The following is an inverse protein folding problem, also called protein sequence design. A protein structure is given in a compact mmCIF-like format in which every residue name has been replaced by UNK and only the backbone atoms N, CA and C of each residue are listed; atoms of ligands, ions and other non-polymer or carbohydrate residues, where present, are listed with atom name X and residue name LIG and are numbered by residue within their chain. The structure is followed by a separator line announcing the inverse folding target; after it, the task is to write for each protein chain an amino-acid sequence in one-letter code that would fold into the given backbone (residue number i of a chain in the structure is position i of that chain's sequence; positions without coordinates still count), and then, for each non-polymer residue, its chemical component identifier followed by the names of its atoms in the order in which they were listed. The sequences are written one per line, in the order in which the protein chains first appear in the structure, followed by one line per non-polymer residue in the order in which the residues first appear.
data_IF_625283683210
#
_entry.id   IF_625283683210
#
_cell.length_a   1.000
_cell.length_b   1.000
_cell.length_c   1.000
_cell.angle_alpha   90.00
_cell.angle_beta   90.00
_cell.angle_gamma   90.00
#
_symmetry.space_group_name_H-M   'P 1'
#
loop_
_entity.id
_entity.type
_entity.pdbx_description
1 polymer ?
#
# COMPACT_ATOMS: atom_id res chain seq x y z
N UNK A 1 140.50 15.57 43.56
CA UNK A 1 139.73 14.54 44.52
C UNK A 1 138.61 14.48 43.25
N UNK A 2 138.38 13.29 42.68
CA UNK A 2 136.98 12.93 42.79
C UNK A 2 135.66 12.98 43.45
N UNK A 3 134.93 13.86 43.62
CA UNK A 3 133.68 14.14 45.10
C UNK A 3 132.24 13.21 44.59
N UNK A 4 132.69 11.94 44.38
CA UNK A 4 131.32 10.77 44.08
C UNK A 4 130.02 11.05 44.63
N UNK A 5 130.11 11.80 45.83
CA UNK A 5 128.93 12.56 46.26
C UNK A 5 128.56 13.31 45.89
N UNK A 6 128.71 14.63 44.68
CA UNK A 6 128.01 15.87 44.00
C UNK A 6 127.65 14.80 42.90
N UNK A 7 128.44 13.58 42.12
CA UNK A 7 127.79 12.82 41.02
C UNK A 7 126.53 12.14 41.55
N UNK A 8 126.39 11.55 42.63
CA UNK A 8 124.91 10.93 43.21
C UNK A 8 124.18 11.87 43.13
N UNK A 9 124.26 13.26 44.01
CA UNK A 9 123.18 14.07 44.10
C UNK A 9 122.75 14.71 42.64
N UNK A 10 123.71 14.80 41.86
CA UNK A 10 123.31 15.49 40.80
C UNK A 10 122.52 14.13 39.74
N UNK A 11 122.74 13.17 39.54
CA UNK A 11 121.84 11.93 39.17
C UNK A 11 121.06 11.98 39.85
N UNK A 12 120.63 11.82 41.27
CA UNK A 12 119.23 12.17 41.93
C UNK A 12 118.61 13.20 41.63
N UNK A 13 119.30 14.48 41.34
CA UNK A 13 118.12 15.43 40.90
C UNK A 13 117.94 15.81 39.79
N UNK A 14 118.13 14.56 38.63
CA UNK A 14 118.06 14.65 37.40
C UNK A 14 116.50 14.14 37.38
N UNK A 15 116.71 12.79 37.86
CA UNK A 15 116.19 11.87 38.08
C UNK A 15 114.52 12.44 38.84
N UNK A 16 114.87 13.25 40.09
CA UNK A 16 113.54 13.73 40.47
C UNK A 16 113.11 15.10 39.32
N UNK A 17 113.86 15.63 39.01
CA UNK A 17 113.31 16.59 37.59
C UNK A 17 112.34 15.76 36.45
N UNK A 18 112.86 14.90 36.29
CA UNK A 18 112.47 13.43 35.18
C UNK A 18 110.98 13.05 35.65
N UNK A 19 111.18 12.66 37.00
CA UNK A 19 109.88 12.25 37.57
C UNK A 19 109.28 13.29 37.68
N UNK A 20 109.03 14.37 38.16
CA UNK A 20 108.49 15.70 37.90
C UNK A 20 107.75 16.45 36.36
N UNK A 21 108.81 15.92 35.74
CA UNK A 21 108.43 16.48 34.26
C UNK A 21 107.80 15.38 33.76
N UNK A 22 107.55 14.05 33.92
CA UNK A 22 106.60 12.67 33.54
C UNK A 22 105.41 12.75 34.11
N UNK A 23 104.88 13.26 35.60
CA UNK A 23 104.35 12.95 36.07
C UNK A 23 103.28 14.25 35.98
N UNK A 24 104.03 15.59 35.83
CA UNK A 24 103.31 17.00 35.41
C UNK A 24 102.95 16.88 33.68
N UNK A 25 104.06 16.41 32.64
CA UNK A 25 103.68 17.01 31.61
C UNK A 25 102.89 15.62 30.98
N UNK A 26 103.71 14.35 30.82
CA UNK A 26 102.68 12.95 30.16
C UNK A 26 101.55 12.64 30.26
N UNK A 27 101.15 13.04 31.81
CA UNK A 27 100.36 12.15 32.01
C UNK A 27 98.78 12.96 31.61
N UNK A 28 98.85 14.31 32.23
CA UNK A 28 97.78 14.97 31.26
C UNK A 28 98.19 15.51 29.68
N UNK A 29 98.79 15.24 29.41
CA UNK A 29 98.91 15.15 27.38
C UNK A 29 98.39 13.77 27.10
N UNK A 30 98.13 13.01 27.54
CA UNK A 30 97.79 11.52 27.34
C UNK A 30 96.48 11.47 28.16
N UNK A 31 95.90 11.98 28.82
CA UNK A 31 95.17 11.97 29.33
C UNK A 31 93.59 13.13 27.54
N UNK A 32 94.62 14.25 27.65
CA UNK A 32 93.69 14.67 26.66
C UNK A 32 93.80 14.31 25.31
N UNK A 33 94.85 13.53 24.54
CA UNK A 33 94.93 12.72 23.51
C UNK A 33 93.81 11.68 23.60
N UNK A 34 93.67 10.82 25.15
CA UNK A 34 92.78 10.33 25.29
C UNK A 34 91.69 10.95 25.20
N UNK A 35 91.11 11.13 25.95
CA UNK A 35 89.95 12.21 25.55
C UNK A 35 89.41 12.85 24.35
N UNK A 36 90.32 13.44 23.78
CA UNK A 36 89.85 13.93 22.01
C UNK A 36 89.68 12.90 21.12
N UNK A 37 90.45 11.38 21.59
CA UNK A 37 90.14 9.97 20.93
C UNK A 37 88.71 9.56 20.97
N UNK A 38 88.22 9.86 22.59
CA UNK A 38 86.83 9.41 22.74
C UNK A 38 85.95 10.26 22.22
N UNK A 39 86.13 11.20 22.69
CA UNK A 39 85.12 12.39 21.75
C UNK A 39 84.63 12.10 20.25
N UNK A 40 85.92 12.01 19.43
CA UNK A 40 86.22 11.41 18.10
C UNK A 40 85.07 10.55 18.04
N UNK A 41 85.56 9.47 18.87
CA UNK A 41 84.82 8.21 19.21
C UNK A 41 83.24 8.11 19.15
N UNK A 42 83.07 8.93 20.08
CA UNK A 42 81.78 9.09 20.53
C UNK A 42 80.82 9.75 19.78
N UNK A 43 81.43 10.88 18.38
CA UNK A 43 80.59 11.48 17.55
C UNK A 43 80.26 10.67 16.38
N UNK A 44 81.29 9.48 16.09
CA UNK A 44 81.32 9.35 15.15
C UNK A 44 80.56 7.88 15.11
N UNK A 45 80.41 7.14 16.09
CA UNK A 45 79.05 6.20 17.02
C UNK A 45 78.49 6.87 17.01
N UNK A 46 77.73 7.84 17.06
CA UNK A 46 76.64 8.93 17.32
C UNK A 46 76.41 9.11 15.60
N UNK A 47 77.01 9.68 14.51
CA UNK A 47 76.68 9.90 13.59
C UNK A 47 76.06 8.24 12.74
N UNK A 48 76.80 7.21 12.82
CA UNK A 48 76.42 6.10 12.20
C UNK A 48 75.02 5.32 12.97
N UNK A 49 75.04 5.48 14.16
CA UNK A 49 73.94 5.52 14.69
C UNK A 49 72.53 6.05 14.11
N UNK A 50 72.54 7.51 14.24
CA UNK A 50 71.86 8.17 13.88
C UNK A 50 71.26 7.65 12.37
N UNK A 51 72.49 7.36 11.86
CA UNK A 51 72.15 7.40 10.01
C UNK A 51 71.47 5.67 10.26
N UNK A 52 71.43 4.42 10.66
CA UNK A 52 71.19 3.45 10.75
C UNK A 52 69.05 3.46 11.53
N UNK A 53 69.74 4.61 12.00
CA UNK A 53 67.99 4.81 12.51
C UNK A 53 67.64 5.87 11.82
N UNK A 54 67.67 6.69 11.14
CA UNK A 54 67.10 7.37 9.75
C UNK A 54 66.82 6.08 8.67
N UNK A 55 67.59 5.44 8.98
CA UNK A 55 67.29 4.59 7.52
C UNK A 55 66.24 3.27 8.18
N UNK A 56 66.84 2.74 8.98
CA UNK A 56 65.40 2.36 9.78
C UNK A 56 63.67 2.90 9.55
N UNK A 57 63.96 3.75 10.01
CA UNK A 57 62.51 4.39 10.40
C UNK A 57 61.97 5.02 8.12
N UNK A 58 63.13 5.21 7.71
CA UNK A 58 62.44 5.34 6.38
C UNK A 58 62.02 3.90 5.63
N UNK A 59 62.51 2.79 6.15
CA UNK A 59 61.75 1.55 5.36
C UNK A 59 61.02 0.94 5.96
N UNK A 60 60.79 1.35 7.40
CA UNK A 60 59.25 1.20 8.32
C UNK A 60 58.30 2.41 7.57
N UNK A 61 58.71 3.52 7.24
CA UNK A 61 57.53 4.24 6.71
C UNK A 61 57.29 3.69 5.00
N UNK A 62 58.11 3.49 4.12
CA UNK A 62 58.12 2.66 3.04
C UNK A 62 57.04 1.62 3.37
N UNK A 63 57.14 0.48 4.03
CA UNK A 63 56.50 -0.54 4.60
C UNK A 63 55.04 0.06 4.99
N UNK A 64 54.79 0.68 5.54
CA UNK A 64 53.93 1.34 6.33
C UNK A 64 53.10 1.72 5.00
N UNK A 65 53.41 2.55 4.34
CA UNK A 65 52.60 3.24 2.98
C UNK A 65 52.26 1.98 2.13
N UNK A 66 53.19 0.89 1.77
CA UNK A 66 52.46 -0.36 1.16
C UNK A 66 51.66 -0.75 1.44
N UNK A 67 51.47 -0.98 3.01
CA UNK A 67 50.62 -1.83 3.97
C UNK A 67 49.44 -1.15 3.67
N UNK A 68 49.16 0.08 3.87
CA UNK A 68 48.32 1.35 3.91
C UNK A 68 47.79 1.51 2.55
N UNK A 69 48.32 1.43 1.49
CA UNK A 69 47.84 1.32 -0.09
C UNK A 69 47.15 -0.35 -0.33
N UNK A 70 47.58 -1.12 0.21
CA UNK A 70 47.02 -2.79 -0.23
C UNK A 70 45.86 -2.75 0.81
N UNK A 71 45.24 -2.24 1.91
CA UNK A 71 44.38 -2.15 2.87
C UNK A 71 43.20 -1.30 2.24
N UNK A 72 43.81 0.00 1.77
CA UNK A 72 43.01 0.89 0.62
C UNK A 72 42.42 0.13 -0.12
N UNK A 73 43.18 -0.51 -1.21
CA UNK A 73 42.62 -1.44 -2.70
C UNK A 73 41.64 -2.13 -1.86
N UNK A 74 41.88 -2.90 -0.98
CA UNK A 74 41.03 -4.00 -0.41
C UNK A 74 39.38 -3.33 0.22
N UNK A 75 40.02 -2.10 1.05
CA UNK A 75 38.57 -1.38 1.35
C UNK A 75 37.75 -1.25 0.16
N UNK A 76 38.58 -0.29 -0.82
CA UNK A 76 37.84 0.22 -2.26
C UNK A 76 37.06 -1.48 -2.58
N UNK A 77 37.38 -2.43 -2.93
CA UNK A 77 36.95 -3.69 -3.62
C UNK A 77 36.13 -4.40 -2.86
N UNK A 78 35.80 -4.50 -1.42
CA UNK A 78 35.05 -4.49 -0.71
C UNK A 78 33.95 -3.80 -0.57
N UNK A 79 34.19 -2.25 -0.70
CA UNK A 79 33.00 -1.31 -0.87
C UNK A 79 32.27 -1.62 -2.04
N UNK A 80 32.89 -1.92 -3.00
CA UNK A 80 32.54 -2.39 -4.57
C UNK A 80 31.28 -3.62 -4.44
N UNK A 81 32.36 -4.76 -4.16
CA UNK A 81 31.48 -5.59 -4.16
C UNK A 81 30.20 -5.52 -3.29
N UNK A 82 30.20 -5.10 -2.06
CA UNK A 82 28.75 -4.59 -1.27
C UNK A 82 27.87 -3.70 -1.76
N UNK A 83 28.45 -2.61 -2.43
CA UNK A 83 27.54 -1.71 -3.55
C UNK A 83 26.71 -2.20 -4.63
N UNK A 84 27.24 -3.70 -5.26
CA UNK A 84 26.90 -3.91 -6.41
C UNK A 84 25.94 -5.23 -5.79
N UNK A 85 26.19 -6.16 -4.40
CA UNK A 85 25.47 -6.66 -3.60
C UNK A 85 24.10 -6.04 -3.50
N UNK A 86 24.35 -4.91 -2.81
CA UNK A 86 22.80 -4.26 -2.53
C UNK A 86 22.29 -3.46 -3.24
N UNK A 87 23.13 -2.45 -4.61
CA UNK A 87 22.26 -2.47 -5.91
C UNK A 87 21.27 -3.90 -6.81
N UNK A 88 22.27 -5.17 -6.40
CA UNK A 88 20.86 -6.00 -6.52
C UNK A 88 19.75 -6.55 -6.09
N UNK A 89 20.11 -6.36 -4.85
CA UNK A 89 18.72 -6.41 -4.02
C UNK A 89 17.86 -5.26 -4.26
N UNK A 90 18.15 -3.94 -4.58
CA UNK A 90 17.34 -2.85 -4.33
C UNK A 90 16.36 -3.17 -6.08
N UNK A 91 16.81 -3.68 -7.43
CA UNK A 91 16.25 -3.93 -8.52
C UNK A 91 15.76 -5.10 -8.01
N UNK A 92 16.09 -6.25 -7.60
CA UNK A 92 15.47 -7.35 -7.28
C UNK A 92 13.70 -6.50 -6.21
N UNK A 93 13.91 -6.55 -4.98
CA UNK A 93 12.86 -5.57 -4.61
C UNK A 93 11.85 -4.72 -5.12
N UNK A 94 12.42 -3.89 -6.20
CA UNK A 94 11.80 -3.04 -6.83
C UNK A 94 10.83 -3.70 -8.21
N UNK A 95 11.66 -4.82 -8.42
CA UNK A 95 10.61 -5.59 -9.50
C UNK A 95 9.64 -6.06 -8.62
N UNK A 96 9.99 -6.92 -7.75
CA UNK A 96 8.99 -7.85 -6.62
C UNK A 96 7.71 -6.53 -6.67
N UNK A 97 8.23 -5.63 -6.46
CA UNK A 97 7.10 -4.66 -5.51
C UNK A 97 5.97 -3.82 -6.97
N UNK A 98 6.79 -4.08 -8.07
CA UNK A 98 6.11 -3.68 -9.65
C UNK A 98 5.67 -4.88 -10.01
N UNK A 99 6.17 -6.02 -9.34
CA UNK A 99 4.99 -7.23 -10.32
C UNK A 99 3.05 -7.37 -9.13
N UNK A 100 3.89 -6.99 -7.25
CA UNK A 100 3.01 -6.94 -6.91
C UNK A 100 1.60 -5.93 -7.24
N UNK A 101 2.00 -4.70 -7.45
CA UNK A 101 1.36 -3.77 -7.71
C UNK A 101 1.08 -3.80 -9.49
N UNK A 102 1.40 -4.43 -10.27
CA UNK A 102 0.51 -4.99 -11.39
C UNK A 102 0.27 -5.79 -10.90
N UNK A 103 0.00 -7.20 -9.93
CA UNK A 103 -1.08 -7.84 -9.82
C UNK A 103 -2.51 -7.33 -9.27
N UNK A 104 -2.18 -6.45 -8.16
CA UNK A 104 -3.07 -5.59 -7.94
C UNK A 104 -3.98 -4.41 -8.97
N UNK A 105 -3.22 -3.94 -9.58
CA UNK A 105 -3.94 -3.30 -10.74
C UNK A 105 -4.57 -3.74 -11.97
N UNK A 106 -4.24 -5.32 -12.60
CA UNK A 106 -4.97 -5.92 -13.17
C UNK A 106 -6.53 -6.60 -12.62
N UNK A 107 -6.03 -7.08 -10.95
CA UNK A 107 -7.33 -7.02 -10.36
C UNK A 107 -8.68 -5.98 -10.22
N UNK A 108 -7.80 -4.96 -9.85
CA UNK A 108 -8.48 -3.79 -9.82
C UNK A 108 -9.54 -3.66 -11.32
N UNK A 109 -8.75 -3.31 -12.23
CA UNK A 109 -9.19 -3.20 -13.79
C UNK A 109 -10.08 -4.75 -13.66
N UNK A 110 -9.76 -5.53 -13.25
CA UNK A 110 -10.76 -6.67 -13.23
C UNK A 110 -12.34 -6.63 -12.84
N UNK A 111 -12.14 -5.70 -11.63
CA UNK A 111 -13.49 -5.89 -10.55
C UNK A 111 -14.27 -4.46 -11.42
N UNK A 112 -13.60 -3.10 -12.11
CA UNK A 112 -14.35 -2.13 -12.03
C UNK A 112 -14.78 -2.48 -13.60
N UNK A 113 -14.64 -3.68 -14.97
CA UNK A 113 -14.99 -3.88 -15.95
C UNK A 113 -16.16 -4.83 -15.53
N UNK A 114 -16.38 -5.54 -14.61
CA UNK A 114 -17.59 -5.92 -14.03
C UNK A 114 -19.16 -5.34 -13.52
N UNK A 115 -18.26 -4.21 -12.53
CA UNK A 115 -19.15 -3.15 -12.67
C UNK A 115 -19.59 -2.19 -13.30
N UNK A 116 -18.74 -1.96 -14.47
CA UNK A 116 -18.78 -1.02 -15.56
C UNK A 116 -20.29 -2.14 -16.46
N UNK A 117 -20.33 -3.27 -16.25
CA UNK A 117 -20.92 -4.06 -17.56
C UNK A 117 -22.34 -4.61 -16.05
N UNK A 118 -21.76 -4.46 -15.27
CA UNK A 118 -22.97 -4.27 -14.48
C UNK A 118 -24.39 -2.90 -14.73
N UNK A 119 -23.47 -1.83 -14.78
CA UNK A 119 -24.29 -0.74 -14.44
C UNK A 119 -24.97 -0.70 -15.94
N UNK A 120 -23.83 -1.18 -17.01
CA UNK A 120 -24.53 -0.84 -18.73
C UNK A 120 -25.38 -1.80 -18.60
N UNK A 121 -25.49 -3.36 -17.92
CA UNK A 121 -26.93 -3.40 -17.68
C UNK A 121 -27.94 -3.50 -17.35
N UNK A 122 -27.72 -2.87 -15.67
CA UNK A 122 -28.54 -1.63 -15.10
C UNK A 122 -29.76 -0.69 -16.32
N UNK A 123 -28.68 -0.37 -16.82
CA UNK A 123 -29.15 0.81 -17.74
C UNK A 123 -29.79 0.26 -19.31
N UNK A 124 -29.62 -0.82 -19.04
CA UNK A 124 -30.20 -1.19 -20.60
C UNK A 124 -31.36 -2.21 -20.40
N UNK A 125 -31.21 -2.16 -18.85
CA UNK A 125 -32.88 -3.11 -18.25
C UNK A 125 -33.71 -1.69 -18.41
N UNK A 126 -33.50 -0.54 -17.82
CA UNK A 126 -34.33 0.54 -17.52
C UNK A 126 -34.56 1.22 -18.76
N UNK A 127 -33.92 0.93 -19.60
CA UNK A 127 -33.93 1.85 -21.07
C UNK A 127 -35.28 0.80 -21.74
N UNK A 128 -34.86 -0.47 -21.81
CA UNK A 128 -36.03 -1.05 -22.25
C UNK A 128 -37.31 -1.32 -21.42
N UNK A 129 -37.08 -1.09 -20.63
CA UNK A 129 -38.92 -0.77 -19.46
C UNK A 129 -39.42 0.28 -20.32
N UNK A 130 -38.07 1.44 -20.42
CA UNK A 130 -39.47 3.16 -20.38
C UNK A 130 -39.62 2.43 -22.32
N UNK A 131 -39.15 1.86 -23.18
CA UNK A 131 -39.32 1.90 -24.95
C UNK A 131 -40.77 1.06 -24.65
N UNK A 132 -40.60 -0.40 -24.13
CA UNK A 132 -41.75 -1.01 -23.29
C UNK A 132 -42.82 -0.43 -23.48
N UNK A 133 -42.55 0.24 -22.04
CA UNK A 133 -43.85 1.24 -21.79
C UNK A 133 -44.33 2.61 -22.93
N UNK A 134 -43.60 3.23 -23.44
CA UNK A 134 -43.39 4.20 -24.60
C UNK A 134 -44.36 3.34 -25.76
N UNK A 135 -44.13 2.01 -25.86
CA UNK A 135 -44.96 1.44 -26.98
C UNK A 135 -46.21 0.69 -26.76
N UNK A 136 -46.05 0.73 -25.46
CA UNK A 136 -47.34 0.08 -25.04
C UNK A 136 -48.24 1.58 -24.51
N UNK A 137 -47.86 2.20 -24.25
CA UNK A 137 -48.70 3.48 -24.37
C UNK A 137 -49.49 3.60 -25.20
N UNK A 138 -48.33 3.59 -26.51
CA UNK A 138 -48.97 4.29 -27.86
C UNK A 138 -50.18 3.12 -28.72
N UNK A 139 -50.17 1.81 -28.53
CA UNK A 139 -51.25 1.23 -28.14
C UNK A 139 -51.95 1.02 -27.18
N UNK A 140 -52.12 1.86 -26.13
CA UNK A 140 -53.22 1.39 -25.36
C UNK A 140 -54.50 1.49 -25.30
N UNK A 141 -54.69 -0.03 -25.87
CA UNK A 141 -56.49 -0.09 -26.39
C UNK A 141 -56.93 -0.99 -25.21
N UNK A 142 -59.06 -0.60 -25.19
CA UNK A 142 -59.25 -1.02 -23.67
C UNK A 142 -59.09 -2.77 -23.38
N UNK A 143 -58.34 -3.67 -24.40
CA UNK A 143 -58.12 -4.99 -24.63
C UNK A 143 -56.73 -4.86 -23.27
N UNK A 144 -55.56 -3.79 -23.56
CA UNK A 144 -54.70 -3.78 -22.86
C UNK A 144 -55.07 -3.73 -21.34
N UNK A 145 -56.43 -2.97 -21.30
CA UNK A 145 -56.68 -2.75 -19.92
C UNK A 145 -57.20 -3.92 -19.08
N UNK A 146 -58.14 -4.86 -19.85
CA UNK A 146 -58.78 -5.64 -19.49
C UNK A 146 -57.36 -6.77 -19.01
N UNK A 147 -56.71 -6.73 -20.24
CA UNK A 147 -55.72 -8.26 -19.79
C UNK A 147 -54.84 -7.50 -18.25
N UNK A 148 -54.58 -6.44 -18.12
CA UNK A 148 -53.69 -5.84 -16.74
C UNK A 148 -54.93 -6.27 -15.61
N UNK A 149 -56.09 -5.91 -15.96
CA UNK A 149 -57.63 -5.97 -14.36
C UNK A 149 -57.15 -7.53 -14.32
N UNK A 150 -56.79 -8.74 -15.73
CA UNK A 150 -57.80 -10.40 -14.82
C UNK A 150 -56.03 -10.45 -14.42
N UNK A 151 -55.48 -9.73 -14.65
CA UNK A 151 -53.49 -10.13 -14.21
C UNK A 151 -53.68 -9.95 -12.68
N UNK A 152 -54.18 -8.53 -12.65
CA UNK A 152 -54.28 -7.65 -10.65
C UNK A 152 -55.43 -8.98 -10.18
N UNK A 153 -56.33 -9.52 -10.66
CA UNK A 153 -57.31 -10.46 -10.23
C UNK A 153 -56.71 -11.10 -9.80
N UNK A 154 -55.87 -12.39 -10.87
CA UNK A 154 -55.33 -13.34 -10.50
C UNK A 154 -54.18 -13.34 -9.63
N UNK A 155 -53.69 -12.34 -9.32
CA UNK A 155 -52.64 -12.27 -8.37
C UNK A 155 -53.05 -11.76 -6.92
N UNK A 156 -54.12 -11.56 -6.78
CA UNK A 156 -54.62 -11.38 -5.58
C UNK A 156 -55.49 -12.42 -5.41
N UNK A 157 -55.73 -13.50 -6.13
CA UNK A 157 -56.41 -14.52 -5.37
C UNK A 157 -55.52 -15.72 -5.34
N UNK A 158 -54.17 -15.05 -6.03
CA UNK A 158 -52.75 -16.01 -5.45
C UNK A 158 -52.09 -15.59 -4.56
N UNK A 159 -52.30 -14.66 -3.75
CA UNK A 159 -51.79 -14.19 -2.34
C UNK A 159 -50.99 -15.25 -1.75
N UNK A 160 -50.41 -15.19 -1.15
CA UNK A 160 -49.73 -15.93 0.29
C UNK A 160 -50.49 -15.90 1.59
N UNK A 161 -50.72 -16.85 1.81
CA UNK A 161 -51.65 -16.77 3.52
C UNK A 161 -51.28 -15.95 3.81
N UNK A 162 -50.08 -15.49 4.77
CA UNK A 162 -49.49 -14.41 5.42
C UNK A 162 -49.71 -12.84 5.02
N UNK A 163 -50.46 -12.76 3.61
CA UNK A 163 -50.62 -11.84 3.18
C UNK A 163 -52.07 -10.90 3.15
N UNK A 164 -52.56 -12.19 3.46
CA UNK A 164 -54.01 -12.67 3.59
C UNK A 164 -54.25 -12.16 4.85
N UNK A 165 -53.90 -13.09 5.53
CA UNK A 165 -54.30 -12.96 7.09
C UNK A 165 -53.92 -11.42 7.52
N UNK A 166 -52.79 -10.84 7.41
CA UNK A 166 -52.98 -9.15 7.10
C UNK A 166 -53.47 -8.45 6.76
N UNK A 167 -54.53 -8.70 5.81
CA UNK A 167 -55.28 -7.94 5.45
C UNK A 167 -56.61 -8.18 6.41
N UNK A 168 -57.18 -9.59 6.59
CA UNK A 168 -58.00 -9.44 7.01
C UNK A 168 -57.95 -9.26 8.57
N UNK A 169 -56.73 -8.83 9.33
CA UNK A 169 -56.52 -7.73 10.37
C UNK A 169 -56.84 -6.47 10.46
N UNK A 170 -57.02 -6.30 9.65
CA UNK A 170 -57.34 -4.57 9.01
C UNK A 170 -58.57 -4.56 8.94
N UNK A 171 -59.57 -5.15 8.42
CA UNK A 171 -60.77 -5.26 8.05
C UNK A 171 -61.76 -5.65 9.73
N UNK A 172 -61.86 -3.89 10.22
CA UNK A 172 -62.59 -4.01 11.55
C UNK A 172 -64.21 -4.49 11.34
N UNK A 173 -64.95 -4.41 10.67
CA UNK A 173 -66.29 -4.99 10.69
C UNK A 173 -66.88 -5.58 9.76
N UNK A 174 -66.62 -6.50 8.70
CA UNK A 174 -67.09 -6.96 7.72
C UNK A 174 -67.23 -6.11 6.56
N UNK A 175 -66.94 -4.87 6.11
CA UNK A 175 -66.91 -3.90 5.61
C UNK A 175 -65.55 -3.10 4.77
N UNK A 176 -65.03 -3.30 3.79
CA UNK A 176 -63.74 -2.87 3.34
C UNK A 176 -64.10 -1.80 2.44
N UNK A 177 -62.99 -0.91 2.57
CA UNK A 177 -63.29 0.28 2.01
C UNK A 177 -62.24 0.43 0.62
N UNK A 178 -62.51 0.42 -0.55
CA UNK A 178 -61.45 0.18 -1.86
C UNK A 178 -61.79 1.28 -2.45
N UNK A 179 -60.07 2.22 -2.81
CA UNK A 179 -60.12 3.13 -3.64
C UNK A 179 -59.60 2.34 -4.85
N UNK A 180 -60.42 2.59 -6.20
CA UNK A 180 -59.95 2.28 -7.37
C UNK A 180 -59.44 3.47 -8.14
N UNK A 181 -58.37 3.19 -8.98
CA UNK A 181 -57.85 4.30 -9.55
C UNK A 181 -57.55 3.63 -11.11
N UNK A 182 -58.19 3.84 -12.31
CA UNK A 182 -57.87 3.34 -13.62
C UNK A 182 -57.46 4.73 -14.57
N UNK A 183 -57.17 4.36 -15.70
CA UNK A 183 -56.27 5.06 -16.72
C UNK A 183 -57.18 5.49 -17.50
N UNK A 184 -58.56 4.86 -17.47
CA UNK A 184 -59.62 5.07 -17.93
C UNK A 184 -61.22 5.01 -17.67
N UNK A 185 -62.41 5.04 -17.65
CA UNK A 185 -63.47 4.73 -17.22
C UNK A 185 -63.59 3.41 -17.33
N UNK A 186 -63.86 2.78 -16.32
CA UNK A 186 -64.26 1.49 -16.37
C UNK A 186 -66.15 1.23 -16.63
N UNK A 187 -66.30 0.37 -17.63
CA UNK A 187 -67.51 0.29 -17.69
C UNK A 187 -68.63 -0.58 -16.47
N UNK A 188 -69.91 -0.44 -16.38
CA UNK A 188 -70.13 -1.02 -15.40
C UNK A 188 -70.72 -2.53 -15.36
N UNK A 189 -70.03 -3.66 -16.32
CA UNK A 189 -69.38 -4.59 -15.92
C UNK A 189 -68.72 -5.33 -15.15
N UNK A 190 -67.43 -4.24 -15.91
CA UNK A 190 -66.11 -4.68 -15.43
C UNK A 190 -66.16 -4.20 -13.73
N UNK A 191 -67.06 -3.06 -13.53
CA UNK A 191 -66.74 -2.16 -12.35
C UNK A 191 -67.88 -3.60 -10.77
N UNK A 192 -68.40 -4.43 -11.73
CA UNK A 192 -69.55 -5.24 -11.10
C UNK A 192 -68.33 -6.58 -10.99
N UNK A 193 -67.80 -7.03 -12.03
CA UNK A 193 -66.77 -8.24 -11.89
C UNK A 193 -66.11 -7.54 -10.99
N UNK A 194 -64.78 -6.67 -10.65
CA UNK A 194 -63.85 -6.26 -9.85
C UNK A 194 -64.60 -6.28 -8.41
N UNK A 195 -65.79 -5.94 -8.15
CA UNK A 195 -66.60 -5.65 -7.09
C UNK A 195 -66.81 -7.47 -6.38
N UNK A 196 -67.38 -8.26 -7.22
CA UNK A 196 -67.60 -9.60 -6.80
C UNK A 196 -66.48 -10.55 -7.04
N UNK A 197 -65.22 -9.92 -7.51
CA UNK A 197 -64.34 -11.04 -7.25
C UNK A 197 -63.34 -10.67 -6.13
N UNK A 198 -63.24 -9.25 -5.93
CA UNK A 198 -62.66 -8.45 -4.48
C UNK A 198 -63.45 -9.20 -3.33
N UNK A 199 -64.94 -8.74 -3.52
CA UNK A 199 -65.42 -9.83 -2.62
C UNK A 199 -65.40 -11.32 -1.95
N UNK A 200 -65.38 -11.82 -2.89
CA UNK A 200 -64.96 -13.35 -3.04
C UNK A 200 -63.81 -13.42 -2.21
N UNK A 201 -62.54 -12.85 -2.49
CA UNK A 201 -61.29 -12.69 -2.36
C UNK A 201 -60.93 -12.68 -0.47
N UNK A 202 -61.60 -11.18 -0.52
CA UNK A 202 -61.48 -11.02 1.29
C UNK A 202 -62.47 -11.18 1.85
N UNK A 203 -63.79 -11.60 1.66
CA UNK A 203 -64.68 -12.31 2.60
C UNK A 203 -65.82 -11.27 3.33
N UNK A 204 -65.41 -9.70 2.58
CA UNK A 204 -66.27 -8.57 3.04
C UNK A 204 -67.20 -7.82 2.14
N UNK A 205 -67.91 -6.86 2.76
CA UNK A 205 -69.05 -6.08 1.81
C UNK A 205 -67.53 -5.34 1.56
N UNK A 206 -67.66 -4.51 0.01
CA UNK A 206 -66.64 -3.75 -0.66
C UNK A 206 -67.56 -2.76 -0.65
N UNK A 207 -67.28 -1.66 -0.13
CA UNK A 207 -68.11 0.20 -0.50
C UNK A 207 -66.42 0.32 -1.37
N UNK A 208 -66.44 -0.01 -3.48
CA UNK A 208 -65.99 0.79 -4.03
C UNK A 208 -65.93 2.06 -4.53
N UNK A 209 -64.79 2.67 -4.45
CA UNK A 209 -64.90 4.37 -4.81
C UNK A 209 -64.15 3.95 -6.50
N UNK A 210 -64.44 4.51 -7.09
CA UNK A 210 -64.01 4.72 -8.36
C UNK A 210 -63.74 6.00 -8.92
N UNK A 211 -61.97 6.36 -9.24
CA UNK A 211 -61.63 7.47 -9.14
C UNK A 211 -60.58 7.45 -10.94
N UNK A 212 -60.77 7.68 -11.47
CA UNK A 212 -59.96 8.46 -12.76
C UNK A 212 -58.08 9.35 -13.19
N UNK A 213 -57.50 8.55 -12.84
CA UNK A 213 -56.14 8.84 -13.16
C UNK A 213 -55.53 9.11 -14.28
N UNK A 214 -55.36 9.98 -15.13
CA UNK A 214 -54.61 10.21 -16.35
C UNK A 214 -53.17 9.90 -16.36
N UNK A 215 -52.53 10.39 -15.30
CA UNK A 215 -51.57 9.84 -15.04
C UNK A 215 -50.73 8.70 -15.19
N UNK A 216 -52.15 7.68 -15.15
CA UNK A 216 -51.67 6.14 -14.79
C UNK A 216 -51.40 5.74 -17.04
N UNK A 217 -50.25 5.07 -17.19
CA UNK A 217 -50.48 4.59 -18.67
C UNK A 217 -51.50 3.99 -19.03
N UNK A 218 -51.72 2.19 -18.63
CA UNK A 218 -52.66 2.21 -18.22
C UNK A 218 -52.75 0.80 -17.15
N UNK A 219 -53.95 0.03 -16.82
CA UNK A 219 -54.33 -0.59 -15.85
C UNK A 219 -55.13 0.18 -14.87
N UNK A 220 -54.78 -0.77 -13.54
CA UNK A 220 -55.45 -0.21 -12.38
C UNK A 220 -54.66 -0.04 -11.06
N UNK A 221 -54.75 0.71 -9.97
CA UNK A 221 -54.06 0.34 -9.19
C UNK A 221 -55.24 0.28 -8.38
N UNK A 222 -54.78 -0.27 -7.05
CA UNK A 222 -56.06 -0.80 -6.18
C UNK A 222 -55.78 -0.48 -4.16
N UNK A 223 -56.59 0.34 -4.36
CA UNK A 223 -55.99 0.35 -2.52
C UNK A 223 -56.97 -0.26 -1.72
N UNK A 224 -56.97 -0.62 -0.29
CA UNK A 224 -57.76 -1.28 -0.16
C UNK A 224 -57.10 -1.40 1.37
N UNK A 225 -57.83 -0.15 2.54
CA UNK A 225 -57.69 0.21 4.10
C UNK A 225 -55.91 -0.02 4.05
N UNK A 226 -55.34 1.02 3.14
CA UNK A 226 -54.27 1.64 3.30
C UNK A 226 -53.47 1.13 2.42
N UNK A 227 -53.24 -0.67 2.27
CA UNK A 227 -52.56 -1.60 0.85
C UNK A 227 -52.87 -1.09 -0.54
N UNK A 228 -51.87 -0.83 -1.17
CA UNK A 228 -51.98 -0.61 -2.79
C UNK A 228 -51.30 -1.84 -3.03
N UNK A 229 -52.23 -1.94 -4.07
CA UNK A 229 -51.86 -3.06 -4.88
C UNK A 229 -51.79 -2.31 -6.99
N UNK A 230 -50.76 -2.82 -7.09
CA UNK A 230 -50.39 -2.10 -8.58
C UNK A 230 -50.41 -3.17 -9.47
N UNK A 231 -51.87 -3.37 -10.60
CA UNK A 231 -51.89 -3.83 -11.40
C UNK A 231 -51.60 -2.57 -12.83
N UNK A 232 -50.71 -2.15 -12.48
CA UNK A 232 -50.82 -0.51 -13.83
C UNK A 232 -49.45 -1.55 -14.43
N UNK A 233 -49.48 -0.85 -15.72
CA UNK A 233 -48.34 -1.49 -17.36
C UNK A 233 -47.20 -0.93 -16.24
N UNK A 234 -46.98 0.24 -16.06
CA UNK A 234 -45.34 0.73 -15.51
C UNK A 234 -45.30 -0.44 -14.33
N UNK A 235 -46.39 -0.67 -12.91
CA UNK A 235 -45.85 -1.92 -12.12
C UNK A 235 -45.27 -2.78 -12.94
N UNK A 236 -46.07 -3.75 -13.25
CA UNK A 236 -45.68 -4.64 -13.93
C UNK A 236 -44.82 -5.00 -14.69
N UNK A 237 -44.57 -3.81 -15.23
CA UNK A 237 -42.93 -3.64 -16.46
C UNK A 237 -41.80 -4.00 -15.27
N UNK A 238 -41.56 -2.72 -14.17
CA UNK A 238 -40.78 -2.56 -12.98
C UNK A 238 -40.69 -3.94 -12.78
N UNK A 239 -42.00 -4.65 -12.25
CA UNK A 239 -41.83 -6.31 -11.94
C UNK A 239 -41.24 -7.02 -12.33
N UNK A 240 -41.10 -6.90 -13.81
CA UNK A 240 -40.27 -7.85 -14.61
C UNK A 240 -38.85 -7.00 -14.76
N UNK A 241 -38.42 -6.01 -14.70
CA UNK A 241 -37.26 -5.36 -14.59
C UNK A 241 -36.49 -5.97 -13.52
N UNK A 242 -37.10 -6.16 -12.31
CA UNK A 242 -36.64 -6.71 -10.89
C UNK A 242 -36.37 -8.24 -11.18
N UNK A 243 -37.41 -9.18 -12.08
CA UNK A 243 -36.92 -10.05 -11.81
C UNK A 243 -35.64 -10.33 -12.97
N UNK A 244 -35.54 -9.65 -14.09
CA UNK A 244 -34.48 -10.01 -14.67
C UNK A 244 -33.10 -9.45 -14.24
N UNK A 245 -32.72 -8.18 -13.46
CA UNK A 245 -31.86 -8.21 -12.73
C UNK A 245 -31.36 -9.22 -11.58
N UNK A 246 -32.59 -9.75 -10.69
CA UNK A 246 -32.10 -10.81 -10.08
C UNK A 246 -31.67 -12.00 -10.68
N UNK A 247 -31.84 -12.27 -12.07
CA UNK A 247 -31.58 -13.35 -12.40
C UNK A 247 -30.27 -13.71 -13.30
N UNK A 248 -29.31 -12.86 -12.98
CA UNK A 248 -27.88 -12.51 -13.12
C UNK A 248 -26.77 -12.19 -12.30
#
# INVERSE_FOLDING_TARGET
MFNFWTFIFEVVNFVAVVYILYRVIFRPVKNILQQREREIKTVRDGIEKNRKEVAQLRDEYEKGLKELEKVKTGYIEDARVEALKERERIIKEAMEEIETERKKTVRFIRQEKLRALEEIKERAVSLSVEMAGRLMSDISDDLLQERLLKMLLERLENLPPEELRRLSEVVKDGSCRAELYSARPLNIDQKEEIRSSLQEILNCRIDLVDHQDTSLIAGIRLKIDGHVFDGTLRGNLDAIAEKLKKQS
#
